data_IF_010357760144
#
_entry.id   IF_010357760144
#
_cell.length_a   1.000
_cell.length_b   1.000
_cell.length_c   1.000
_cell.angle_alpha   90.00
_cell.angle_beta   90.00
_cell.angle_gamma   90.00
#
_symmetry.space_group_name_H-M   'P 1'
#
loop_
_entity.id
_entity.type
_entity.pdbx_description
1 polymer ?
#
# COMPACT_ATOMS: atom_id res chain seq x y z
N UNK A 1 20.01 -17.14 1.02
CA UNK A 1 18.83 -18.04 0.92
C UNK A 1 17.56 -18.05 1.51
N UNK A 2 16.79 -17.38 0.87
CA UNK A 2 15.34 -16.74 1.04
C UNK A 2 14.46 -17.91 1.67
N UNK A 3 13.59 -18.23 2.45
CA UNK A 3 12.84 -19.35 3.07
C UNK A 3 11.62 -19.28 1.78
N UNK A 4 11.37 -20.48 0.77
CA UNK A 4 9.95 -19.96 0.45
C UNK A 4 8.98 -20.69 0.59
N UNK A 5 9.33 -20.70 2.09
CA UNK A 5 7.86 -20.84 3.19
C UNK A 5 7.22 -20.34 3.71
N UNK A 6 7.89 -18.60 3.68
CA UNK A 6 7.17 -17.22 4.13
C UNK A 6 6.42 -16.65 3.23
N UNK A 7 6.83 -17.10 1.97
CA UNK A 7 6.51 -16.72 0.49
C UNK A 7 4.74 -17.71 0.37
N UNK A 8 5.10 -18.61 0.33
CA UNK A 8 3.93 -19.54 0.35
C UNK A 8 2.98 -18.74 1.61
N UNK A 9 3.16 -18.72 2.94
CA UNK A 9 2.41 -18.54 3.83
C UNK A 9 1.58 -17.06 3.52
N UNK A 10 2.16 -16.07 2.61
CA UNK A 10 1.79 -14.70 2.36
C UNK A 10 0.99 -14.94 1.64
N UNK A 11 1.23 -16.13 0.25
CA UNK A 11 0.23 -16.44 -0.27
C UNK A 11 -0.97 -16.87 0.27
N UNK A 12 -1.00 -17.93 0.98
CA UNK A 12 -2.21 -18.31 1.41
C UNK A 12 -2.93 -17.50 2.76
N UNK A 13 -2.47 -16.78 3.00
CA UNK A 13 -3.35 -15.79 3.95
C UNK A 13 -3.95 -14.31 3.17
N UNK A 14 -3.43 -14.03 1.59
CA UNK A 14 -4.15 -12.91 1.37
C UNK A 14 -5.50 -14.01 0.60
N UNK A 15 -5.20 -15.09 -0.10
CA UNK A 15 -6.70 -15.79 -1.03
C UNK A 15 -7.25 -16.28 0.16
N UNK A 16 -6.96 -16.76 1.71
CA UNK A 16 -7.89 -16.61 3.04
C UNK A 16 -8.78 -15.19 2.97
N UNK A 17 -7.94 -14.45 2.80
CA UNK A 17 -9.19 -12.85 2.85
C UNK A 17 -10.02 -12.81 2.38
N UNK A 18 -9.81 -12.83 0.47
CA UNK A 18 -10.69 -12.82 -0.60
C UNK A 18 -11.55 -14.16 -0.21
N UNK A 19 -12.09 -15.29 0.28
CA UNK A 19 -13.05 -16.04 0.65
C UNK A 19 -13.23 -16.49 1.83
N UNK A 20 -13.36 -15.36 2.64
CA UNK A 20 -13.70 -14.95 3.77
C UNK A 20 -15.29 -14.25 3.57
N UNK A 21 -15.86 -13.57 2.41
CA UNK A 21 -17.60 -13.65 2.22
C UNK A 21 -17.98 -14.78 1.70
N UNK A 22 -17.34 -15.86 1.75
CA UNK A 22 -18.22 -17.03 1.12
C UNK A 22 -18.46 -17.65 2.08
N UNK A 23 -17.76 -17.68 3.38
CA UNK A 23 -18.02 -18.39 4.53
C UNK A 23 -19.31 -18.03 5.58
N UNK A 24 -19.58 -16.79 5.37
CA UNK A 24 -20.82 -15.95 6.37
C UNK A 24 -22.50 -16.27 5.60
N UNK A 25 -22.36 -17.26 4.06
CA UNK A 25 -23.36 -17.84 4.05
C UNK A 25 -23.59 -19.14 3.93
N UNK A 26 -22.62 -20.21 4.75
CA UNK A 26 -22.31 -20.97 5.00
C UNK A 26 -23.07 -21.28 6.29
N UNK A 27 -22.85 -20.44 7.45
CA UNK A 27 -23.79 -20.27 8.30
C UNK A 27 -24.84 -20.39 8.93
N UNK A 28 -25.34 -20.16 8.48
CA UNK A 28 -27.05 -19.58 8.30
C UNK A 28 -27.92 -20.98 7.89
N UNK A 29 -27.20 -22.01 6.69
CA UNK A 29 -27.67 -23.42 6.55
C UNK A 29 -27.37 -24.11 7.44
N UNK A 30 -26.57 -24.71 8.47
CA UNK A 30 -26.51 -25.71 9.24
C UNK A 30 -27.38 -25.47 10.88
N UNK A 31 -28.58 -24.69 11.04
CA UNK A 31 -29.54 -24.40 12.09
C UNK A 31 -30.67 -25.20 12.10
N UNK A 32 -30.77 -26.58 11.15
CA UNK A 32 -31.93 -27.23 11.26
C UNK A 32 -31.18 -28.94 11.55
N UNK A 33 -32.44 -29.35 12.26
CA UNK A 33 -32.17 -30.80 12.46
C UNK A 33 -31.18 -31.37 12.98
N UNK A 34 -31.15 -31.93 14.03
CA UNK A 34 -30.79 -32.55 15.15
C UNK A 34 -31.48 -33.69 15.65
N UNK A 35 -29.98 -34.90 15.93
CA UNK A 35 -30.91 -36.20 16.62
C UNK A 35 -30.99 -37.86 15.30
N UNK A 36 -30.20 -38.47 15.58
CA UNK A 36 -30.42 -39.42 15.60
C UNK A 36 -29.29 -40.82 14.78
N UNK A 37 -28.61 -41.36 15.69
CA UNK A 37 -28.24 -42.70 15.78
C UNK A 37 -27.00 -42.64 14.61
N UNK A 38 -25.55 -43.62 15.50
CA UNK A 38 -24.49 -44.41 14.17
C UNK A 38 -25.16 -45.59 13.98
N UNK A 39 -25.03 -45.72 12.75
CA UNK A 39 -24.30 -46.85 11.74
C UNK A 39 -23.28 -46.59 10.86
N UNK A 40 -22.08 -47.67 11.29
CA UNK A 40 -21.15 -47.19 10.22
C UNK A 40 -21.12 -47.99 9.07
N UNK A 41 -21.21 -47.32 7.62
CA UNK A 41 -21.41 -48.14 6.41
C UNK A 41 -20.02 -47.29 6.01
N UNK A 42 -18.94 -48.25 5.28
CA UNK A 42 -17.71 -47.94 4.51
C UNK A 42 -18.27 -47.41 3.67
N UNK A 43 -19.14 -46.25 2.98
CA UNK A 43 -19.20 -45.57 1.82
C UNK A 43 -17.83 -45.48 1.22
N UNK A 44 -17.66 -45.86 0.27
CA UNK A 44 -16.35 -45.76 -1.06
C UNK A 44 -16.52 -44.12 -1.09
N UNK A 45 -15.52 -43.26 -0.70
CA UNK A 45 -15.76 -41.80 -1.52
C UNK A 45 -14.98 -41.93 -2.70
N UNK A 46 -16.22 -41.74 -3.13
CA UNK A 46 -15.98 -41.42 -4.89
C UNK A 46 -14.73 -40.10 -4.32
N UNK A 47 -13.81 -40.07 -5.97
CA UNK A 47 -13.47 -38.48 -6.11
C UNK A 47 -14.37 -37.47 -6.36
N UNK A 48 -14.63 -36.48 -5.54
CA UNK A 48 -15.67 -35.58 -6.08
C UNK A 48 -14.80 -35.03 -7.16
N UNK A 49 -14.93 -35.11 -8.37
CA UNK A 49 -14.25 -34.43 -9.33
C UNK A 49 -14.83 -32.92 -8.86
N UNK A 50 -14.19 -32.37 -8.33
CA UNK A 50 -13.86 -30.53 -8.27
C UNK A 50 -14.07 -29.88 -9.50
N UNK A 51 -15.29 -29.53 -10.08
CA UNK A 51 -14.52 -28.75 -11.68
C UNK A 51 -13.86 -27.55 -10.85
N UNK A 52 -12.76 -27.60 -11.97
CA UNK A 52 -11.98 -26.62 -12.00
C UNK A 52 -12.34 -25.35 -12.75
N UNK A 53 -13.05 -24.60 -10.99
CA UNK A 53 -14.22 -23.48 -11.93
C UNK A 53 -13.51 -22.36 -11.41
N UNK A 54 -12.35 -22.11 -12.28
CA UNK A 54 -11.61 -20.59 -12.00
C UNK A 54 -12.56 -19.58 -12.26
N UNK A 55 -13.07 -18.79 -11.23
CA UNK A 55 -13.99 -17.90 -11.68
C UNK A 55 -14.25 -16.73 -12.70
N UNK A 56 -14.82 -17.28 -13.91
CA UNK A 56 -15.03 -16.22 -15.05
C UNK A 56 -14.86 -15.09 -14.75
N UNK A 57 -14.27 -14.16 -14.71
CA UNK A 57 -14.11 -12.43 -14.70
C UNK A 57 -15.74 -12.10 -15.41
N UNK A 58 -16.42 -11.31 -15.16
CA UNK A 58 -17.26 -10.64 -15.15
C UNK A 58 -17.06 -10.40 -16.96
N UNK A 59 -17.81 -9.32 -17.67
CA UNK A 59 -17.27 -8.51 -18.41
C UNK A 59 -16.83 -7.06 -17.93
N UNK A 60 -17.77 -6.69 -17.60
CA UNK A 60 -17.09 -5.24 -16.12
C UNK A 60 -15.66 -5.08 -15.84
N UNK A 61 -15.28 -7.05 -15.52
CA UNK A 61 -14.31 -6.97 -14.28
C UNK A 61 -12.86 -7.05 -15.38
N UNK A 62 -13.60 -7.73 -16.67
CA UNK A 62 -12.52 -7.99 -18.10
C UNK A 62 -12.20 -6.92 -18.90
N UNK A 63 -13.41 -6.07 -18.71
CA UNK A 63 -13.02 -4.92 -19.24
C UNK A 63 -11.96 -3.85 -18.63
N UNK A 64 -12.31 -3.56 -17.42
CA UNK A 64 -11.52 -2.70 -15.91
C UNK A 64 -10.25 -3.45 -16.44
N UNK A 65 -10.01 -4.77 -16.21
CA UNK A 65 -8.49 -5.66 -15.98
C UNK A 65 -7.71 -4.69 -17.41
N UNK A 66 -8.17 -5.22 -18.46
CA UNK A 66 -7.96 -4.95 -19.88
C UNK A 66 -7.22 -2.85 -20.03
N UNK A 67 -8.47 -2.38 -19.69
CA UNK A 67 -7.77 -0.72 -19.46
C UNK A 67 -6.86 -0.75 -18.32
N UNK A 68 -7.11 -1.14 -17.22
CA UNK A 68 -5.83 -1.25 -16.47
C UNK A 68 -4.21 -1.32 -16.90
N UNK A 69 -3.93 -2.59 -17.89
CA UNK A 69 -2.88 -2.95 -18.25
C UNK A 69 -2.78 -2.52 -19.37
N UNK A 70 -3.49 -1.85 -20.04
CA UNK A 70 -3.67 -0.71 -21.48
C UNK A 70 -2.39 0.45 -21.04
N UNK A 71 -3.25 1.13 -20.13
CA UNK A 71 -2.47 2.12 -19.49
C UNK A 71 -1.03 2.01 -18.99
N UNK A 72 -0.31 2.76 -19.95
CA UNK A 72 1.14 3.35 -20.01
C UNK A 72 1.41 4.32 -18.68
N UNK A 73 2.64 3.57 -17.94
CA UNK A 73 3.08 4.71 -16.75
C UNK A 73 3.34 5.77 -17.46
N UNK A 74 2.93 7.28 -17.02
CA UNK A 74 3.15 8.72 -17.45
C UNK A 74 3.51 9.22 -16.06
N UNK A 75 4.38 10.39 -16.72
CA UNK A 75 4.19 11.60 -15.33
C UNK A 75 3.33 12.06 -14.49
N UNK A 76 3.63 12.34 -13.40
CA UNK A 76 3.07 13.25 -12.86
C UNK A 76 2.15 14.05 -13.32
N UNK A 77 0.57 14.83 -13.52
CA UNK A 77 0.41 15.79 -13.54
C UNK A 77 1.01 17.18 -12.69
N UNK A 78 0.79 18.33 -13.38
CA UNK A 78 0.63 18.94 -11.93
C UNK A 78 -0.52 19.46 -11.31
N UNK A 79 0.09 19.84 -9.90
CA UNK A 79 0.94 20.31 -9.56
C UNK A 79 2.26 19.15 -8.74
N UNK A 80 2.12 18.34 -9.32
CA UNK A 80 2.85 17.11 -8.98
C UNK A 80 4.38 17.33 -9.96
N UNK A 81 5.33 17.14 -8.82
CA UNK A 81 6.59 16.64 -9.23
C UNK A 81 7.65 15.78 -8.68
N UNK A 82 8.03 14.84 -9.46
CA UNK A 82 9.05 14.06 -9.03
C UNK A 82 10.47 14.82 -8.48
N UNK A 83 10.94 14.14 -7.39
CA UNK A 83 11.98 14.70 -6.48
C UNK A 83 12.96 13.97 -6.14
N UNK A 84 12.61 12.45 -6.29
CA UNK A 84 13.46 11.64 -5.85
C UNK A 84 13.10 10.28 -6.16
N UNK A 85 14.05 9.63 -6.46
CA UNK A 85 14.17 8.03 -6.32
C UNK A 85 15.68 7.71 -5.97
N UNK A 86 14.94 7.36 -4.41
CA UNK A 86 16.27 6.69 -3.55
C UNK A 86 16.33 5.54 -3.53
N UNK A 87 17.50 4.41 -3.57
CA UNK A 87 17.68 3.23 -3.37
C UNK A 87 17.97 3.09 -1.82
N UNK A 88 17.44 1.51 -1.71
CA UNK A 88 17.12 1.26 -0.01
C UNK A 88 17.14 -0.19 -0.60
N UNK A 89 17.70 -0.76 -0.24
CA UNK A 89 18.15 -2.66 0.18
C UNK A 89 17.43 -3.41 1.33
N UNK A 90 16.30 -4.18 0.73
CA UNK A 90 15.18 -4.54 1.62
C UNK A 90 14.40 -3.77 2.67
N UNK A 91 14.02 -2.82 2.13
CA UNK A 91 13.29 -2.02 2.34
C UNK A 91 11.81 -2.70 2.90
N UNK A 92 11.68 -2.67 4.10
CA UNK A 92 10.66 -3.12 4.51
C UNK A 92 9.21 -2.14 4.74
N UNK A 93 9.38 -0.67 5.00
CA UNK A 93 8.04 -0.46 5.30
C UNK A 93 8.70 1.30 5.63
N UNK A 94 7.40 2.10 5.34
CA UNK A 94 7.95 4.12 5.17
C UNK A 94 6.69 4.11 6.16
N UNK A 95 7.25 5.37 6.66
CA UNK A 95 6.42 6.64 7.66
C UNK A 95 6.47 8.25 7.48
N UNK A 96 5.58 8.50 7.35
CA UNK A 96 5.71 9.78 7.68
C UNK A 96 5.50 10.75 9.20
N UNK A 97 6.07 11.73 9.04
CA UNK A 97 6.54 12.52 10.15
C UNK A 97 6.56 14.22 9.75
N UNK A 98 6.41 14.97 10.72
CA UNK A 98 6.81 16.41 10.71
C UNK A 98 7.82 16.99 11.23
N UNK A 99 8.90 17.47 10.36
CA UNK A 99 9.54 18.26 10.91
C UNK A 99 9.14 19.24 12.20
N UNK A 100 9.87 19.01 13.29
CA UNK A 100 9.18 19.97 14.31
C UNK A 100 9.50 21.42 14.32
N UNK A 101 10.17 22.35 13.62
CA UNK A 101 10.52 23.86 13.67
C UNK A 101 9.63 24.19 12.20
N UNK A 102 9.65 23.61 11.27
CA UNK A 102 9.42 24.20 10.02
C UNK A 102 7.88 22.97 9.34
N UNK A 103 7.63 22.31 9.81
CA UNK A 103 6.41 21.17 9.45
C UNK A 103 6.52 20.90 7.95
N UNK A 104 8.15 20.69 7.58
CA UNK A 104 7.58 19.88 6.27
C UNK A 104 8.14 18.73 6.55
N UNK A 105 7.54 17.70 4.87
CA UNK A 105 7.47 16.62 5.66
C UNK A 105 8.70 15.78 5.08
N UNK A 106 8.73 14.55 6.29
CA UNK A 106 9.93 13.92 6.62
C UNK A 106 9.67 12.42 6.41
N UNK A 107 10.19 11.65 5.52
CA UNK A 107 10.09 9.65 5.61
C UNK A 107 11.11 9.02 5.96
N UNK A 108 10.73 8.05 7.27
CA UNK A 108 11.03 7.58 8.12
C UNK A 108 11.42 6.25 6.66
N UNK A 109 11.96 5.78 6.77
CA UNK A 109 12.55 4.16 6.00
C UNK A 109 13.11 3.33 7.26
N UNK A 110 11.87 1.82 7.09
CA UNK A 110 12.46 0.89 8.11
C UNK A 110 13.08 0.18 7.01
N UNK A 111 14.56 -0.27 7.41
CA UNK A 111 14.97 -1.81 6.10
C UNK A 111 16.00 -2.48 6.82
N UNK A 112 16.03 -3.86 6.21
CA UNK A 112 16.78 -4.83 6.48
C UNK A 112 18.62 -4.21 6.76
N UNK A 113 19.04 -3.38 6.52
CA UNK A 113 19.96 -2.93 7.21
C UNK A 113 20.30 -1.55 8.44
N UNK A 114 18.82 -1.77 8.72
CA UNK A 114 18.42 -0.21 9.51
C UNK A 114 17.24 0.63 9.07
N UNK A 115 17.68 1.87 9.69
CA UNK A 115 16.75 2.84 9.46
C UNK A 115 17.17 4.36 9.24
N UNK A 116 16.26 5.03 8.41
CA UNK A 116 16.61 5.98 7.91
C UNK A 116 15.77 6.97 7.35
N UNK A 117 16.31 8.44 7.94
CA UNK A 117 14.88 9.61 7.76
C UNK A 117 15.67 10.38 6.72
N UNK A 118 14.62 10.66 5.68
CA UNK A 118 14.90 11.46 4.65
C UNK A 118 13.77 12.90 4.69
N UNK A 119 14.52 13.66 3.91
CA UNK A 119 13.47 14.87 3.71
C UNK A 119 12.63 14.44 2.65
N UNK A 120 11.49 14.81 2.73
CA UNK A 120 10.70 14.29 1.66
C UNK A 120 10.50 14.99 0.42
N UNK A 121 11.19 16.61 0.83
CA UNK A 121 10.66 17.54 -0.50
C UNK A 121 11.93 17.93 -1.15
N UNK A 122 13.31 17.03 -0.68
CA UNK A 122 14.83 17.19 -1.45
C UNK A 122 14.85 15.70 -1.49
N UNK A 123 14.43 14.64 -1.02
CA UNK A 123 15.17 13.25 -0.88
C UNK A 123 16.28 12.82 -0.25
N UNK A 124 16.79 13.88 0.50
CA UNK A 124 18.46 14.08 1.11
C UNK A 124 17.90 13.09 2.14
N UNK A 125 18.99 12.58 2.96
CA UNK A 125 18.88 11.55 3.87
C UNK A 125 19.46 12.75 5.05
N UNK A 126 18.57 13.02 5.87
CA UNK A 126 18.73 13.46 7.24
C UNK A 126 19.40 12.95 8.43
N UNK A 127 19.25 11.58 8.79
CA UNK A 127 19.42 10.42 9.64
C UNK A 127 19.66 9.16 9.26
N UNK A 128 20.29 8.00 9.96
CA UNK A 128 20.64 6.83 10.00
C UNK A 128 20.63 6.31 11.09
N UNK A 129 20.32 5.20 11.26
CA UNK A 129 20.92 4.20 12.00
C UNK A 129 20.54 2.75 11.50
N UNK A 130 22.05 1.68 11.43
CA UNK A 130 22.75 1.07 11.11
C UNK A 130 22.27 -0.28 11.86
N UNK A 131 21.99 -0.03 13.45
CA UNK A 131 21.88 -1.18 13.98
C UNK A 131 21.00 -0.89 15.49
N UNK A 132 19.56 -0.68 14.95
CA UNK A 132 18.13 -0.33 15.75
C UNK A 132 18.06 -1.68 16.70
N UNK A 133 17.76 -1.25 17.87
CA UNK A 133 17.72 -1.79 19.23
C UNK A 133 16.87 -3.06 18.74
N UNK A 134 17.17 -4.71 18.98
CA UNK A 134 16.32 -5.49 18.84
C UNK A 134 14.78 -5.10 18.87
N UNK A 135 14.26 -4.55 19.72
CA UNK A 135 12.95 -4.09 20.25
C UNK A 135 12.15 -3.05 18.95
N UNK A 136 13.31 -2.40 18.26
CA UNK A 136 13.20 -1.29 16.82
C UNK A 136 13.55 -2.05 15.62
N UNK A 137 14.09 -3.09 15.48
CA UNK A 137 14.59 -3.50 14.12
C UNK A 137 13.28 -3.48 13.59
N UNK A 138 12.39 -4.15 13.37
CA UNK A 138 11.29 -4.22 12.75
C UNK A 138 9.90 -3.52 13.84
N UNK A 139 8.49 -3.34 12.51
CA UNK A 139 7.57 -2.45 13.18
C UNK A 139 6.95 -3.47 13.84
N UNK A 140 6.78 -4.40 13.73
CA UNK A 140 6.08 -5.31 14.16
C UNK A 140 6.23 -6.07 15.81
N UNK A 141 7.35 -5.51 16.01
CA UNK A 141 7.53 -5.26 17.60
C UNK A 141 7.08 -4.41 18.33
N UNK A 142 6.07 -3.55 18.14
CA UNK A 142 4.84 -2.86 18.39
C UNK A 142 3.92 -2.86 18.05
N UNK A 143 2.73 -2.85 19.07
CA UNK A 143 1.34 -3.08 18.62
C UNK A 143 0.81 -2.33 17.53
N UNK A 144 1.29 -1.26 17.32
CA UNK A 144 0.93 0.40 16.14
C UNK A 144 1.75 0.47 15.47
N UNK A 145 2.60 -0.91 15.11
CA UNK A 145 3.33 -0.61 14.13
C UNK A 145 4.48 0.32 13.61
N UNK A 146 4.65 0.67 15.01
CA UNK A 146 5.76 2.40 14.78
C UNK A 146 7.23 2.09 15.40
N UNK A 147 8.40 2.86 14.36
CA UNK A 147 9.31 2.79 15.04
C UNK A 147 9.64 4.54 15.67
N UNK A 148 10.79 4.28 16.27
CA UNK A 148 11.48 5.36 17.09
C UNK A 148 11.60 6.43 15.54
N UNK A 149 11.44 7.19 15.83
CA UNK A 149 11.87 8.83 15.32
C UNK A 149 14.10 9.10 15.40
N UNK A 150 14.28 9.35 14.19
CA UNK A 150 15.52 9.35 14.03
C UNK A 150 16.09 11.46 13.74
N UNK A 151 17.04 11.21 14.57
CA UNK A 151 17.57 12.88 14.09
C UNK A 151 16.37 13.89 14.60
N UNK A 152 15.78 14.93 14.28
CA UNK A 152 15.20 16.01 14.42
C UNK A 152 13.70 15.09 14.89
N UNK A 153 13.47 13.93 14.88
CA UNK A 153 12.38 13.20 15.22
C UNK A 153 12.52 12.80 16.61
N UNK A 154 13.70 12.35 16.82
CA UNK A 154 13.92 11.38 18.11
C UNK A 154 12.92 12.27 19.31
N UNK A 155 12.45 11.29 20.28
CA UNK A 155 11.45 10.90 21.12
C UNK A 155 10.37 10.75 20.66
N UNK A 156 9.80 10.74 19.41
CA UNK A 156 8.28 10.49 18.70
C UNK A 156 8.74 9.18 18.04
N UNK A 157 7.56 8.71 17.79
CA UNK A 157 7.22 7.36 17.02
C UNK A 157 7.07 7.42 15.49
N UNK A 158 7.52 6.68 15.08
CA UNK A 158 6.67 6.62 13.63
C UNK A 158 5.59 5.49 13.36
N UNK A 159 4.70 5.74 12.65
CA UNK A 159 3.73 4.53 12.17
C UNK A 159 4.58 3.98 10.70
N UNK A 160 4.19 2.92 10.79
CA UNK A 160 5.25 2.61 9.06
C UNK A 160 4.47 1.19 8.71
N UNK A 161 4.10 1.52 7.33
CA UNK A 161 3.37 1.07 6.28
C UNK A 161 4.15 0.32 5.21
N UNK A 162 4.23 -1.12 5.29
CA UNK A 162 4.53 -1.94 4.40
C UNK A 162 4.55 -3.06 4.26
N UNK A 163 5.63 -4.23 4.58
CA UNK A 163 5.28 -5.73 4.16
C UNK A 163 4.72 -6.46 6.23
N UNK A 164 4.42 -5.32 6.99
CA UNK A 164 4.06 -5.84 8.60
C UNK A 164 3.01 -5.89 8.33
N UNK A 165 2.00 -4.67 7.29
CA UNK A 165 0.60 -3.97 7.36
C UNK A 165 0.81 -2.79 7.62
N UNK A 166 -0.03 -1.76 8.16
CA UNK A 166 -0.37 -0.43 8.08
C UNK A 166 -0.96 0.44 7.21
N UNK A 167 -0.84 1.52 6.93
CA UNK A 167 -1.42 2.20 6.02
C UNK A 167 -0.90 3.80 5.70
N UNK A 168 -0.98 4.52 4.67
CA UNK A 168 -0.72 5.68 4.55
C UNK A 168 -2.15 6.29 3.89
N UNK A 169 -1.88 7.81 4.07
CA UNK A 169 -3.29 8.51 3.41
C UNK A 169 -3.36 8.19 2.12
N UNK A 170 -4.42 7.70 1.87
CA UNK A 170 -4.88 8.07 0.23
C UNK A 170 -5.61 8.80 -0.14
N UNK A 171 -5.88 9.79 0.34
CA UNK A 171 -6.89 11.18 0.02
C UNK A 171 -6.03 12.20 0.68
N UNK A 172 -6.27 13.29 -0.13
CA UNK A 172 -5.57 15.16 0.36
C UNK A 172 -7.03 16.21 0.57
N UNK A 173 -7.06 17.21 0.96
CA UNK A 173 -7.89 17.40 1.62
C UNK A 173 -8.66 18.26 0.27
N UNK A 174 -7.71 18.50 -0.43
CA UNK A 174 -8.15 19.23 -1.70
C UNK A 174 -8.48 18.92 -3.11
N UNK A 175 -8.59 17.16 -2.55
CA UNK A 175 -9.23 16.10 -3.70
C UNK A 175 -8.76 14.85 -4.29
N UNK A 176 -7.46 15.20 -3.96
CA UNK A 176 -6.18 14.35 -4.87
C UNK A 176 -6.75 12.76 -3.94
N UNK A 177 -6.95 11.81 -4.80
CA UNK A 177 -6.76 10.04 -4.10
C UNK A 177 -5.69 9.39 -5.09
N UNK A 178 -5.10 8.56 -4.33
CA UNK A 178 -4.47 7.24 -4.52
C UNK A 178 -4.44 6.70 -4.56
N UNK A 179 -4.35 5.43 -5.53
CA UNK A 179 -5.25 3.89 -5.38
C UNK A 179 -4.02 3.14 -5.78
N UNK A 180 -4.09 1.60 -5.01
CA UNK A 180 -3.24 0.83 -5.91
C UNK A 180 -4.27 -0.46 -6.26
N UNK A 181 -3.73 -0.52 -6.90
CA UNK A 181 -4.41 -1.47 -7.92
C UNK A 181 -3.71 -3.13 -8.46
N UNK A 182 -4.29 -3.93 -8.42
CA UNK A 182 -3.57 -5.39 -8.97
C UNK A 182 -3.80 -6.04 -10.14
N UNK A 183 -3.61 -5.51 -11.49
CA UNK A 183 -4.62 -6.08 -12.28
C UNK A 183 -3.72 -7.47 -13.17
N UNK A 184 -2.55 -7.76 -12.98
CA UNK A 184 -1.97 -8.70 -13.24
C UNK A 184 -1.02 -8.91 -12.09
N UNK A 185 -1.30 -9.82 -11.32
CA UNK A 185 -0.45 -10.15 -9.92
C UNK A 185 1.02 -10.78 -10.41
N UNK A 186 1.84 -10.65 -9.71
CA UNK A 186 2.16 -9.86 -8.48
C UNK A 186 2.63 -8.24 -8.47
N UNK A 187 1.95 -7.41 -9.88
CA UNK A 187 2.37 -6.21 -10.24
C UNK A 187 1.76 -5.29 -9.93
N UNK A 188 1.70 -4.56 -9.02
CA UNK A 188 0.97 -3.30 -8.33
C UNK A 188 1.28 -2.44 -9.05
N UNK A 189 0.21 -1.13 -9.39
CA UNK A 189 0.47 -0.34 -10.11
C UNK A 189 -0.46 0.19 -9.21
N UNK A 190 0.10 2.36 -9.01
CA UNK A 190 -0.09 3.49 -8.40
C UNK A 190 -0.67 4.27 -9.19
N UNK A 191 -1.87 4.36 -9.23
CA UNK A 191 -2.98 5.06 -9.78
C UNK A 191 -3.25 6.65 -8.33
N UNK A 192 -2.93 7.75 -9.84
CA UNK A 192 -2.97 9.40 -8.98
C UNK A 192 -4.30 9.77 -9.51
N UNK A 193 -5.26 10.08 -9.00
CA UNK A 193 -6.72 10.89 -9.38
C UNK A 193 -6.88 12.35 -8.75
N UNK A 194 -8.25 12.71 -9.25
CA UNK A 194 -8.39 14.17 -8.89
C UNK A 194 -10.15 13.94 -8.53
N UNK A 195 -10.78 14.65 -7.65
CA UNK A 195 -12.41 14.97 -8.36
C UNK A 195 -13.10 14.11 -7.81
N UNK A 196 -12.73 12.84 -7.18
CA UNK A 196 -13.83 11.89 -6.38
C UNK A 196 -14.52 10.90 -7.10
N UNK A 197 -14.17 11.03 -8.71
CA UNK A 197 -15.15 10.05 -9.64
C UNK A 197 -14.99 8.69 -8.90
N UNK A 198 -15.26 7.82 -9.38
CA UNK A 198 -14.95 6.30 -9.91
C UNK A 198 -13.14 6.61 -10.23
N UNK A 199 -13.01 5.62 -9.27
CA UNK A 199 -11.05 5.50 -10.04
C UNK A 199 -11.19 5.81 -11.18
N UNK A 200 -10.23 5.65 -12.10
CA UNK A 200 -9.62 5.17 -13.01
C UNK A 200 -11.20 5.48 -14.77
N UNK A 201 -12.08 6.10 -14.18
CA UNK A 201 -13.34 7.03 -15.48
C UNK A 201 -12.88 7.90 -15.61
N UNK A 202 -13.12 7.68 -17.47
CA UNK A 202 -12.58 8.72 -18.10
C UNK A 202 -11.21 8.63 -19.17
N UNK A 203 -10.68 9.40 -19.55
CA UNK A 203 -9.41 9.44 -20.56
C UNK A 203 -7.77 9.25 -19.32
N UNK A 204 -6.81 7.89 -19.68
CA UNK A 204 -5.95 7.95 -18.90
C UNK A 204 -4.98 9.04 -19.00
N UNK A 205 -4.50 9.72 -17.91
CA UNK A 205 -3.79 11.10 -18.40
C UNK A 205 -4.27 12.32 -18.47
N UNK A 206 -5.90 12.41 -18.12
CA UNK A 206 -6.64 13.12 -18.18
C UNK A 206 -7.32 13.60 -16.77
N UNK A 207 -7.73 12.25 -16.39
CA UNK A 207 -8.50 12.24 -15.12
C UNK A 207 -7.87 11.58 -14.06
N UNK A 208 -7.24 10.01 -14.20
CA UNK A 208 -6.49 9.40 -13.71
C UNK A 208 -5.10 9.26 -14.53
N UNK A 209 -3.94 9.34 -13.92
CA UNK A 209 -2.29 8.32 -14.10
C UNK A 209 -2.14 7.22 -13.30
N UNK A 210 -1.14 6.58 -13.77
CA UNK A 210 -1.20 5.45 -13.97
C UNK A 210 0.68 6.35 -13.35
N UNK A 211 1.56 6.05 -12.44
CA UNK A 211 2.10 6.99 -12.10
C UNK A 211 3.54 6.00 -11.32
N UNK A 212 3.08 4.98 -11.21
CA UNK A 212 4.33 3.76 -10.55
C UNK A 212 3.64 2.42 -11.01
N UNK A 213 4.67 1.74 -11.31
CA UNK A 213 4.56 0.17 -11.58
C UNK A 213 5.48 -0.53 -10.76
N UNK A 214 5.09 -1.37 -10.14
CA UNK A 214 6.17 -2.40 -9.77
C UNK A 214 6.38 -3.68 -10.44
N UNK A 215 7.19 -3.56 -11.36
CA UNK A 215 7.35 -4.51 -12.17
C UNK A 215 8.84 -5.40 -11.98
N UNK A 216 9.61 -4.86 -11.04
CA UNK A 216 10.67 -5.49 -10.58
C UNK A 216 11.46 -5.61 -9.16
N UNK A 217 10.14 -4.97 -8.17
CA UNK A 217 10.59 -5.65 -7.03
C UNK A 217 9.13 -5.30 -6.57
N UNK A 218 9.40 -6.08 -4.50
CA UNK A 218 7.74 -6.46 -4.74
C UNK A 218 7.37 -4.89 -3.83
N UNK A 219 6.16 -4.14 -4.22
CA UNK A 219 5.58 -3.27 -3.63
C UNK A 219 5.44 -3.35 -1.67
N UNK A 220 6.12 -2.38 -1.21
CA UNK A 220 5.37 -2.35 -0.09
C UNK A 220 4.84 -1.55 0.79
N UNK A 221 4.18 0.11 -0.14
CA UNK A 221 3.44 1.05 0.16
C UNK A 221 3.40 2.07 -0.36
N UNK A 222 2.35 3.00 -0.85
CA UNK A 222 1.84 3.93 -1.18
C UNK A 222 1.20 5.28 -0.60
N UNK A 223 1.38 6.37 -0.31
CA UNK A 223 0.06 7.11 -0.17
C UNK A 223 0.87 8.69 -0.27
N UNK A 224 0.37 9.30 0.81
CA UNK A 224 0.51 10.85 0.93
C UNK A 224 1.03 10.86 2.22
N UNK A 225 1.94 12.08 2.54
CA UNK A 225 1.55 12.61 3.68
C UNK A 225 0.87 13.24 4.56
N UNK A 226 0.58 12.93 5.94
CA UNK A 226 -0.60 14.19 6.29
C UNK A 226 -0.83 15.46 5.95
N UNK A 227 0.05 15.84 5.33
CA UNK A 227 -0.13 17.39 4.61
C UNK A 227 -0.84 17.50 3.62
N UNK A 228 -0.57 16.34 2.82
CA UNK A 228 -0.90 16.03 1.10
C UNK A 228 0.02 16.68 0.35
N UNK A 229 1.20 17.17 0.88
CA UNK A 229 1.88 17.89 0.02
C UNK A 229 3.17 16.69 -0.84
N UNK A 230 3.32 15.53 -0.40
CA UNK A 230 3.95 14.96 -0.53
C UNK A 230 3.79 13.45 -0.78
N UNK A 231 3.86 12.84 -2.41
CA UNK A 231 3.12 11.45 -2.18
C UNK A 231 4.30 10.54 -1.95
N UNK A 232 4.62 9.35 -1.29
CA UNK A 232 5.96 8.63 -1.52
C UNK A 232 4.81 6.82 -1.97
N UNK A 233 6.11 6.54 -2.83
CA UNK A 233 5.84 4.97 -3.35
C UNK A 233 7.01 4.25 -2.91
N UNK A 234 6.86 3.20 -2.21
CA UNK A 234 7.92 2.31 -1.38
C UNK A 234 7.56 0.59 -2.45
N UNK A 235 9.18 0.76 -2.53
CA UNK A 235 9.30 -1.16 -2.90
C UNK A 235 10.05 -1.23 -2.28
N UNK A 236 10.86 -3.20 -1.89
CA UNK A 236 11.40 -3.78 -1.11
C UNK A 236 12.82 -3.22 -1.80
N UNK A 237 13.55 -2.32 -2.42
CA UNK A 237 15.04 -1.88 -3.10
C UNK A 237 15.05 -0.30 -3.42
N UNK A 238 13.41 0.33 -3.15
CA UNK A 238 13.60 1.85 -3.46
C UNK A 238 12.14 2.54 -3.05
N UNK A 239 12.69 3.88 -2.85
CA UNK A 239 11.44 4.82 -2.11
C UNK A 239 11.96 5.86 -3.52
N UNK A 240 10.12 5.78 -3.98
CA UNK A 240 9.90 7.12 -5.14
C UNK A 240 9.14 8.20 -4.40
N UNK A 241 9.47 9.43 -4.93
CA UNK A 241 8.96 10.50 -4.05
C UNK A 241 8.50 11.86 -5.30
N UNK A 242 7.50 12.31 -4.82
CA UNK A 242 6.60 13.17 -5.54
C UNK A 242 6.03 14.41 -4.55
N UNK A 243 6.37 15.57 -4.98
CA UNK A 243 5.98 16.54 -3.83
C UNK A 243 4.96 17.62 -5.41
N UNK A 244 4.04 18.77 -4.36
CA UNK A 244 3.60 19.84 -4.68
C UNK A 244 3.98 21.13 -4.26
N UNK A 245 3.91 21.87 -5.22
CA UNK A 245 4.25 23.27 -4.43
C UNK A 245 2.86 23.72 -4.75
N UNK A 246 2.05 23.68 -2.85
CA UNK A 246 1.04 24.82 -2.80
C UNK A 246 1.35 25.65 -2.75
N UNK A 247 1.19 26.60 -3.90
CA UNK A 247 1.42 28.72 -4.02
C UNK A 247 0.38 28.93 -2.81
N UNK A 248 1.18 30.19 -1.80
CA UNK A 248 0.62 30.38 -0.58
C UNK A 248 -0.51 31.34 -1.47
N UNK A 249 -1.97 31.42 -1.52
CA UNK A 249 -2.79 31.81 -1.97
C UNK A 249 -3.52 31.76 -0.48
N UNK A 250 -2.80 32.39 0.41
CA UNK A 250 -4.22 33.60 1.42
C UNK A 250 -4.35 34.85 0.34
N UNK A 251 -5.28 34.24 -0.26
CA UNK A 251 -6.53 35.99 -0.78
C UNK A 251 -7.07 36.45 0.60
N UNK A 252 -6.26 37.55 0.40
CA UNK A 252 -6.53 38.48 2.17
C UNK A 252 -8.12 38.96 1.34
N UNK A 253 -9.12 38.14 2.33
CA UNK A 253 -10.13 38.35 2.11
C UNK A 253 -10.47 40.15 2.56
N UNK A 254 -10.15 41.12 1.74
CA UNK A 254 -10.59 42.89 2.41
C UNK A 254 -11.79 42.42 3.04
N UNK A 255 -12.10 43.17 4.15
CA UNK A 255 -13.28 43.51 4.61
C UNK A 255 -13.92 44.75 4.10
N UNK A 256 -14.94 44.74 3.30
CA UNK A 256 -15.57 45.96 3.42
C UNK A 256 -17.19 46.16 3.79
#
# INVERSE_FOLDING_TARGET
MLDMDHQAAFIACKEACLNADTQHLRWQARRSVDHGAVTNSTDKITPVERPDLEPKLSAYQQAMRERLLAAPVVSTPEPWQSVALVPVGGLLGIGFASHPEDRRDLVMVVSRDGHGLFDAVTGEKIARDREPGPEDETPDSMPDMSCPGLGPITGSRVHIAGLFGGGLHTTTADGWYLEVVTPAWPNDRVLLSRDGGLPHSGPHGERWWHIFHSNYSEFRAAGFSPSGQTIAVATSSDISLWTRKTGQGHSSRAEH
#
